data_IF_050849920060
#
_entry.id   IF_050849920060
#
_cell.length_a   1.000
_cell.length_b   1.000
_cell.length_c   1.000
_cell.angle_alpha   90.00
_cell.angle_beta   90.00
_cell.angle_gamma   90.00
#
_symmetry.space_group_name_H-M   'P 1'
#
loop_
_entity.id
_entity.type
_entity.pdbx_description
1 polymer ?
#
# COMPACT_ATOMS: atom_id res chain seq x y z
N UNK A 1 16.58 77.41 -27.95
CA UNK A 1 17.73 77.05 -27.75
C UNK A 1 17.76 75.45 -27.07
N UNK A 2 18.20 74.39 -27.25
CA UNK A 2 18.17 72.92 -27.38
C UNK A 2 18.83 72.88 -25.62
N UNK A 3 18.20 72.55 -24.58
CA UNK A 3 19.18 71.16 -24.12
C UNK A 3 17.89 70.14 -23.75
N UNK A 4 17.93 69.04 -23.71
CA UNK A 4 16.96 67.85 -23.34
C UNK A 4 17.64 67.41 -22.31
N UNK A 5 17.37 67.18 -21.11
CA UNK A 5 17.68 65.73 -20.03
C UNK A 5 16.84 64.86 -19.99
N UNK A 6 17.39 63.82 -20.42
CA UNK A 6 16.52 62.59 -20.09
C UNK A 6 16.67 62.19 -18.67
N UNK A 7 15.83 61.95 -18.20
CA UNK A 7 16.81 60.90 -16.92
C UNK A 7 15.83 59.60 -16.45
N UNK A 8 16.19 58.44 -16.31
CA UNK A 8 15.39 57.15 -16.70
C UNK A 8 14.38 56.87 -15.19
N UNK A 9 13.39 55.88 -15.42
CA UNK A 9 12.60 54.99 -14.45
C UNK A 9 13.19 54.46 -13.38
N UNK A 10 12.91 54.11 -12.61
CA UNK A 10 13.36 53.40 -11.58
C UNK A 10 12.06 53.42 -10.28
N UNK A 11 11.05 52.45 -10.39
CA UNK A 11 10.70 51.43 -9.74
C UNK A 11 10.87 51.32 -8.36
N UNK A 12 9.53 51.42 -7.79
CA UNK A 12 9.28 50.41 -7.08
C UNK A 12 7.75 50.01 -6.98
N UNK A 13 7.45 49.15 -7.51
CA UNK A 13 5.90 48.27 -7.61
C UNK A 13 5.99 47.51 -6.43
N UNK A 14 5.98 47.31 -5.29
CA UNK A 14 5.47 46.59 -3.80
C UNK A 14 4.83 45.72 -4.60
N UNK A 15 4.71 44.50 -5.32
CA UNK A 15 3.82 42.96 -5.31
C UNK A 15 4.54 42.75 -4.49
N UNK A 16 3.26 42.66 -3.09
CA UNK A 16 3.40 41.53 -2.11
C UNK A 16 2.67 40.59 -2.85
N UNK A 17 3.47 39.60 -3.72
CA UNK A 17 3.11 37.77 -3.56
C UNK A 17 2.59 37.26 -2.39
N UNK A 18 1.76 37.30 -2.15
CA UNK A 18 1.58 36.09 -0.68
C UNK A 18 1.96 35.14 -1.20
N UNK A 19 3.20 34.18 -0.78
CA UNK A 19 3.18 33.24 -0.84
C UNK A 19 2.28 32.64 0.35
N UNK A 20 1.18 31.75 -0.30
CA UNK A 20 0.49 30.89 0.56
C UNK A 20 2.12 29.85 0.61
N UNK A 21 1.70 29.17 2.01
CA UNK A 21 2.48 28.40 2.37
C UNK A 21 2.45 27.28 1.51
N UNK A 22 3.10 27.07 0.35
CA UNK A 22 3.10 25.87 -0.11
C UNK A 22 3.42 24.60 0.72
N UNK A 23 1.98 23.85 1.12
CA UNK A 23 2.40 23.34 2.23
C UNK A 23 3.33 21.84 1.34
N UNK A 24 4.49 21.90 2.77
CA UNK A 24 5.46 20.57 2.28
C UNK A 24 4.66 19.54 2.91
N UNK A 25 3.46 19.39 2.40
CA UNK A 25 2.80 17.84 2.18
C UNK A 25 3.98 17.74 1.06
N UNK A 26 5.05 16.99 1.52
CA UNK A 26 5.73 16.21 0.01
C UNK A 26 4.83 14.95 0.21
N UNK A 27 5.16 15.00 -0.86
CA UNK A 27 3.49 13.63 -1.64
C UNK A 27 3.23 12.43 -0.56
N UNK A 28 2.72 12.80 0.30
CA UNK A 28 2.69 11.38 1.08
C UNK A 28 1.37 10.41 0.43
N UNK A 29 2.18 9.15 0.00
CA UNK A 29 1.81 8.53 -0.54
C UNK A 29 -0.08 7.95 0.22
N UNK A 30 -1.07 7.95 -0.48
CA UNK A 30 -2.48 7.30 0.79
C UNK A 30 -2.70 6.11 0.23
N UNK A 31 -2.86 5.59 1.11
CA UNK A 31 -3.90 3.84 1.16
C UNK A 31 -4.33 3.93 -0.01
N UNK A 32 -5.03 4.76 -0.50
CA UNK A 32 -6.30 4.57 -1.74
C UNK A 32 -5.41 5.00 -2.75
N UNK A 33 -5.76 4.17 -4.54
CA UNK A 33 -5.12 4.47 -5.62
C UNK A 33 -3.84 4.42 -6.01
N UNK A 34 -2.74 3.85 -4.82
CA UNK A 34 -1.69 2.91 -4.71
C UNK A 34 -1.48 1.47 -5.05
N UNK A 35 -0.57 1.19 -5.88
CA UNK A 35 -0.24 -0.24 -5.43
C UNK A 35 1.31 -0.55 -4.53
N UNK A 36 1.08 -1.57 -3.73
CA UNK A 36 1.77 -1.55 -2.34
C UNK A 36 2.49 -3.52 -2.53
N UNK A 37 3.21 -3.50 -2.47
CA UNK A 37 4.21 -4.67 -2.58
C UNK A 37 4.49 -5.38 -1.23
N UNK A 38 4.46 -6.85 -1.22
CA UNK A 38 5.20 -7.09 0.48
C UNK A 38 6.62 -6.73 0.03
N UNK A 39 7.24 -7.00 1.55
CA UNK A 39 8.87 -6.85 1.41
C UNK A 39 9.00 -7.97 1.74
N UNK A 40 8.15 -9.25 2.05
CA UNK A 40 9.06 -10.39 2.42
C UNK A 40 8.69 -11.42 0.92
N UNK A 41 9.56 -12.48 0.61
CA UNK A 41 9.67 -13.04 -0.68
C UNK A 41 8.62 -14.50 -0.05
N UNK A 42 7.69 -14.91 -0.97
CA UNK A 42 7.24 -16.11 -0.79
C UNK A 42 7.44 -17.27 -1.77
N UNK A 43 7.52 -18.72 -1.11
CA UNK A 43 7.66 -19.71 -1.68
C UNK A 43 6.68 -20.77 -2.42
N UNK A 44 6.28 -20.99 -3.56
CA UNK A 44 5.22 -22.28 -3.47
C UNK A 44 6.44 -23.87 -4.16
N UNK A 45 5.93 -24.60 -4.08
CA UNK A 45 6.22 -25.94 -4.56
C UNK A 45 5.05 -26.63 -5.18
N UNK A 46 5.33 -26.68 -6.81
CA UNK A 46 4.88 -27.93 -7.61
C UNK A 46 5.70 -29.09 -7.77
N UNK A 47 4.97 -30.33 -7.83
CA UNK A 47 5.57 -31.22 -7.89
C UNK A 47 4.92 -31.78 -9.15
N UNK A 48 5.87 -32.43 -10.53
CA UNK A 48 5.61 -32.41 -11.73
C UNK A 48 5.31 -33.90 -11.58
N UNK A 49 4.82 -34.95 -12.99
CA UNK A 49 4.19 -36.01 -13.03
C UNK A 49 5.85 -37.38 -12.70
N UNK A 50 6.72 -36.87 -12.59
CA UNK A 50 7.83 -37.72 -12.69
C UNK A 50 8.53 -37.41 -11.16
N UNK A 51 7.55 -36.56 -10.31
CA UNK A 51 8.19 -36.52 -9.07
C UNK A 51 9.29 -35.30 -8.76
N UNK A 52 9.29 -34.48 -9.30
CA UNK A 52 10.46 -33.12 -9.68
C UNK A 52 9.43 -32.17 -8.92
N UNK A 53 10.54 -31.92 -8.22
CA UNK A 53 9.84 -30.03 -7.33
C UNK A 53 10.26 -29.02 -7.97
N UNK A 54 9.51 -28.14 -8.64
CA UNK A 54 9.25 -26.62 -9.14
C UNK A 54 8.51 -25.82 -7.97
N UNK A 55 9.85 -24.99 -7.96
CA UNK A 55 10.02 -24.20 -6.73
C UNK A 55 9.76 -22.28 -7.68
N UNK A 56 8.34 -21.53 -7.00
CA UNK A 56 8.06 -20.96 -7.37
C UNK A 56 8.18 -19.46 -6.48
N UNK A 57 8.44 -18.26 -6.78
CA UNK A 57 8.69 -17.52 -6.02
C UNK A 57 8.38 -16.03 -6.19
N UNK A 58 7.17 -15.11 -4.90
CA UNK A 58 6.74 -14.56 -5.38
C UNK A 58 6.39 -13.33 -4.08
N UNK A 59 5.90 -12.40 -4.68
CA UNK A 59 5.83 -10.91 -3.64
C UNK A 59 4.39 -10.66 -3.52
N UNK A 60 3.06 -10.52 -2.87
CA UNK A 60 1.88 -10.33 -2.67
C UNK A 60 1.81 -8.69 -3.20
N UNK A 61 0.50 -8.43 -3.84
CA UNK A 61 0.49 -6.57 -4.63
C UNK A 61 -0.68 -6.60 -4.10
N UNK A 62 -1.29 -5.20 -3.32
CA UNK A 62 -2.17 -5.05 -2.77
C UNK A 62 -2.21 -3.74 -3.33
N UNK A 63 -3.64 -3.11 -3.92
CA UNK A 63 -3.86 -2.26 -3.81
C UNK A 63 -5.83 -2.05 -3.60
N UNK A 64 -5.46 -0.92 -2.77
CA UNK A 64 -7.28 -0.18 -1.77
C UNK A 64 -7.07 0.67 -3.34
N UNK A 65 -8.34 0.66 -3.34
CA UNK A 65 -9.33 1.47 -4.30
C UNK A 65 -10.26 2.29 -4.01
N UNK A 66 -10.53 3.55 -4.47
CA UNK A 66 -11.44 4.27 -3.65
C UNK A 66 -12.89 4.28 -3.43
N UNK A 67 -13.17 2.73 -4.22
CA UNK A 67 -14.37 2.07 -4.22
C UNK A 67 -14.11 1.55 -2.78
N UNK A 68 -13.55 1.51 -1.61
CA UNK A 68 -13.24 0.84 -0.24
C UNK A 68 -12.97 -0.76 -0.53
N UNK A 69 -13.04 -1.20 -2.05
CA UNK A 69 -12.68 -2.63 -2.04
C UNK A 69 -10.70 -2.80 -2.38
N UNK A 70 -10.46 -3.83 -1.79
CA UNK A 70 -8.74 -4.55 -2.40
C UNK A 70 -8.98 -5.19 -3.25
N UNK A 71 -7.94 -5.14 -4.04
CA UNK A 71 -7.40 -6.26 -5.08
C UNK A 71 -6.09 -6.58 -4.93
N UNK A 72 -6.05 -7.77 -4.70
CA UNK A 72 -4.69 -8.54 -4.53
C UNK A 72 -4.27 -8.95 -5.86
N UNK A 73 -3.28 -9.31 -6.15
CA UNK A 73 -2.19 -9.89 -6.58
C UNK A 73 -0.63 -10.43 -6.69
N UNK A 74 -0.09 -10.72 -7.58
CA UNK A 74 1.45 -11.19 -7.25
C UNK A 74 2.10 -10.74 -8.18
N UNK A 75 3.39 -10.65 -7.78
CA UNK A 75 4.71 -10.25 -8.77
C UNK A 75 5.68 -11.65 -8.45
N UNK A 76 5.96 -12.22 -9.63
CA UNK A 76 6.52 -13.73 -9.49
C UNK A 76 8.26 -13.33 -9.75
N UNK A 77 8.89 -14.32 -9.52
CA UNK A 77 10.23 -13.86 -9.34
C UNK A 77 11.13 -15.30 -9.96
N UNK A 78 12.29 -15.06 -10.17
CA UNK A 78 13.22 -16.43 -10.55
C UNK A 78 13.97 -16.76 -9.03
N UNK A 79 13.99 -16.38 -8.18
CA UNK A 79 14.94 -16.47 -7.44
C UNK A 79 14.00 -16.18 -6.08
N UNK A 80 14.82 -17.25 -4.56
CA UNK A 80 14.29 -17.14 -3.62
C UNK A 80 14.58 -16.01 -2.56
N UNK A 81 15.37 -14.62 -3.26
CA UNK A 81 15.74 -13.00 -2.52
C UNK A 81 14.17 -12.67 -3.29
N UNK A 82 13.37 -12.44 -4.11
CA UNK A 82 12.58 -12.20 -5.40
C UNK A 82 13.50 -10.72 -5.84
N UNK A 83 14.86 -11.10 -6.53
CA UNK A 83 15.52 -9.79 -6.75
C UNK A 83 15.19 -9.69 -8.12
N UNK A 84 15.51 -11.03 -9.06
CA UNK A 84 15.14 -11.26 -10.72
C UNK A 84 13.55 -11.35 -11.05
N UNK A 85 13.10 -10.31 -11.47
CA UNK A 85 11.58 -10.47 -11.79
C UNK A 85 11.52 -10.80 -13.21
N UNK A 86 10.43 -11.61 -13.03
CA UNK A 86 9.86 -12.82 -13.29
C UNK A 86 8.53 -12.11 -15.03
N UNK A 87 7.81 -11.25 -13.79
CA UNK A 87 6.24 -11.27 -14.40
C UNK A 87 5.32 -10.49 -13.31
N UNK A 88 4.72 -9.92 -14.30
CA UNK A 88 4.27 -8.90 -13.10
C UNK A 88 2.74 -9.69 -13.04
N UNK A 89 1.74 -10.09 -12.47
CA UNK A 89 0.24 -10.32 -12.28
C UNK A 89 -0.66 -9.50 -11.30
N UNK A 90 -0.69 -8.12 -11.94
CA UNK A 90 -1.48 -7.12 -11.79
C UNK A 90 -2.62 -7.70 -10.72
N UNK A 91 -2.77 -7.05 -9.59
CA UNK A 91 -4.03 -7.07 -9.53
C UNK A 91 -5.38 -8.12 -10.00
N UNK A 92 -6.49 -8.79 -10.13
CA UNK A 92 -6.72 -9.14 -10.94
C UNK A 92 -8.33 -9.18 -10.63
N UNK A 93 -8.87 -8.35 -10.84
CA UNK A 93 -10.13 -8.40 -10.35
C UNK A 93 -10.13 -8.26 -8.35
N UNK A 94 -11.35 -7.83 -7.29
CA UNK A 94 -11.15 -8.31 -6.17
C UNK A 94 -11.61 -9.97 -6.34
N UNK A 95 -10.40 -10.72 -5.78
CA UNK A 95 -11.19 -11.85 -5.01
C UNK A 95 -11.52 -11.35 -4.23
N UNK A 96 -12.86 -11.96 -4.34
CA UNK A 96 -14.30 -11.81 -3.48
C UNK A 96 -13.62 -11.38 -1.52
N UNK A 97 -13.11 -10.89 -0.96
CA UNK A 97 -12.62 -10.58 0.24
C UNK A 97 -13.61 -9.86 0.53
N UNK A 98 -14.35 -10.44 1.89
CA UNK A 98 -15.40 -10.04 2.72
C UNK A 98 -15.83 -8.62 3.07
N UNK A 99 -14.53 -7.81 3.27
CA UNK A 99 -14.40 -6.96 3.46
C UNK A 99 -14.39 -5.74 3.02
N UNK A 100 -14.96 -4.42 3.43
CA UNK A 100 -15.21 -2.67 3.03
C UNK A 100 -14.40 -1.92 3.97
N UNK A 101 -13.43 -1.38 3.89
CA UNK A 101 -12.11 -0.24 4.04
C UNK A 101 -12.75 1.00 3.86
N UNK A 102 -12.95 1.76 5.41
CA UNK A 102 -13.51 3.09 5.57
C UNK A 102 -12.30 3.99 6.22
N UNK A 103 -11.52 4.75 5.46
CA UNK A 103 -10.60 5.69 5.94
C UNK A 103 -11.31 6.67 6.78
N UNK A 104 -11.11 6.77 8.26
CA UNK A 104 -11.72 7.97 9.06
C UNK A 104 -11.24 8.68 9.30
N UNK A 105 -9.90 9.22 8.58
CA UNK A 105 -9.18 10.33 8.85
C UNK A 105 -7.90 9.93 9.59
N UNK A 106 -6.50 11.47 9.94
CA UNK A 106 -5.81 11.34 10.37
C UNK A 106 -6.10 11.41 12.29
N UNK A 107 -5.44 10.11 12.05
CA UNK A 107 -5.25 10.37 14.07
C UNK A 107 -3.99 10.87 14.88
N UNK A 108 -3.08 10.68 14.12
CA UNK A 108 -1.65 10.78 14.77
C UNK A 108 -0.18 11.13 13.89
N UNK A 109 0.82 11.87 14.20
CA UNK A 109 2.05 11.49 13.83
C UNK A 109 2.89 11.09 14.24
N UNK A 110 3.73 10.17 13.95
CA UNK A 110 5.14 9.54 14.34
C UNK A 110 6.31 9.36 13.80
N UNK A 111 6.93 9.70 14.56
CA UNK A 111 8.36 10.13 13.21
C UNK A 111 8.08 10.78 11.87
N UNK A 112 8.16 10.11 10.94
CA UNK A 112 7.94 10.33 9.82
C UNK A 112 6.70 9.77 9.15
N UNK A 113 6.21 8.83 9.57
CA UNK A 113 4.52 8.01 9.60
C UNK A 113 3.48 9.45 9.77
N UNK A 114 2.13 9.06 8.96
CA UNK A 114 1.38 9.83 9.17
C UNK A 114 0.05 8.77 9.74
N UNK A 115 -0.46 8.67 10.98
CA UNK A 115 -1.27 7.40 11.26
C UNK A 115 -2.81 7.57 11.22
N UNK A 116 -3.41 7.06 10.46
CA UNK A 116 -4.58 7.19 10.37
C UNK A 116 -5.76 6.03 10.60
N UNK A 117 -6.99 6.32 10.98
CA UNK A 117 -7.83 5.07 11.70
C UNK A 117 -8.69 4.53 10.38
N UNK A 118 -9.12 3.12 11.13
CA UNK A 118 -9.57 2.81 9.58
C UNK A 118 -10.86 1.81 10.53
N UNK A 119 -11.33 1.70 9.99
CA UNK A 119 -12.83 1.28 9.91
C UNK A 119 -13.11 -0.56 8.66
N UNK A 120 -13.01 -1.38 8.94
CA UNK A 120 -13.28 -2.08 8.57
C UNK A 120 -14.38 -3.35 8.66
N UNK A 121 -15.33 -3.42 7.56
CA UNK A 121 -16.63 -4.11 7.82
C UNK A 121 -16.68 -5.50 6.82
N UNK A 122 -16.89 -6.52 7.76
CA UNK A 122 -17.12 -7.41 6.82
C UNK A 122 -18.56 -7.89 5.98
N UNK A 123 -18.19 -7.98 4.39
CA UNK A 123 -19.47 -7.82 3.78
C UNK A 123 -20.22 -9.26 3.84
N UNK A 124 -21.27 -8.84 3.92
CA UNK A 124 -22.66 -9.60 4.14
C UNK A 124 -23.02 -10.09 6.02
N UNK A 125 -21.70 -9.83 6.57
CA UNK A 125 -22.34 -10.09 8.36
C UNK A 125 -22.12 -8.57 8.93
N UNK A 126 -23.47 -8.02 9.03
CA UNK A 126 -24.21 -6.88 9.70
C UNK A 126 -23.60 -6.34 10.91
N UNK A 127 -22.79 -7.33 11.43
CA UNK A 127 -21.88 -6.63 13.02
C UNK A 127 -20.49 -6.80 13.14
N UNK A 128 -19.81 -7.33 12.41
CA UNK A 128 -18.33 -7.38 12.47
C UNK A 128 -18.06 -6.18 11.40
N UNK A 129 -17.49 -5.09 12.52
CA UNK A 129 -16.63 -3.89 12.43
C UNK A 129 -15.38 -4.36 13.40
N UNK A 130 -14.18 -4.33 12.42
CA UNK A 130 -12.63 -4.22 13.52
C UNK A 130 -12.18 -2.74 12.97
N UNK A 131 -12.11 -2.55 14.62
CA UNK A 131 -11.03 -0.96 14.15
C UNK A 131 -9.75 -1.39 14.07
N UNK A 132 -9.14 -0.71 13.36
CA UNK A 132 -7.48 -0.57 12.73
C UNK A 132 -7.01 0.64 12.36
N UNK A 133 -5.91 0.78 12.33
CA UNK A 133 -4.91 1.36 12.02
C UNK A 133 -3.77 1.47 10.92
N UNK A 134 -4.08 2.01 10.05
CA UNK A 134 -2.57 2.73 9.25
C UNK A 134 -1.66 3.46 9.40
N UNK A 135 -0.40 3.06 9.06
CA UNK A 135 0.80 4.43 8.89
C UNK A 135 1.33 4.53 7.71
N UNK A 136 1.51 5.80 7.17
CA UNK A 136 1.56 6.07 5.70
C UNK A 136 2.97 6.63 6.03
N UNK A 137 4.04 6.44 5.31
CA UNK A 137 5.10 7.34 4.75
C UNK A 137 5.40 7.48 3.68
N UNK A 138 6.37 8.22 2.87
CA UNK A 138 6.64 8.57 1.10
C UNK A 138 6.34 7.07 0.48
N UNK A 139 7.16 6.07 1.06
CA UNK A 139 7.43 4.95 0.34
C UNK A 139 6.62 3.46 1.00
N UNK A 140 6.08 3.40 2.13
CA UNK A 140 5.89 2.45 3.39
C UNK A 140 4.56 3.00 3.50
N UNK A 141 3.21 1.65 3.62
CA UNK A 141 2.06 1.27 4.07
C UNK A 141 2.85 0.20 5.11
N UNK A 142 1.96 0.70 6.77
CA UNK A 142 1.78 -0.26 7.61
C UNK A 142 0.89 -0.85 8.30
N UNK A 143 0.33 -1.50 8.45
CA UNK A 143 -1.32 -1.54 9.10
C UNK A 143 -1.17 -2.20 10.50
N UNK A 144 -2.46 -2.24 11.42
CA UNK A 144 -1.97 -2.26 12.79
C UNK A 144 -1.87 -4.08 12.95
N UNK A 145 -1.81 -4.89 13.86
CA UNK A 145 -1.73 -5.98 14.11
C UNK A 145 -2.87 -7.09 13.75
N UNK A 146 -4.55 -6.12 13.94
CA UNK A 146 -5.34 -6.58 13.76
C UNK A 146 -5.70 -6.91 12.56
N UNK A 147 -4.71 -6.29 11.56
CA UNK A 147 -4.73 -6.47 9.84
C UNK A 147 -3.57 -6.90 9.68
N UNK A 148 -3.19 -8.22 8.93
CA UNK A 148 -2.21 -9.22 8.75
C UNK A 148 -2.17 -8.90 6.83
N UNK A 149 -1.48 -8.58 6.68
CA UNK A 149 -0.98 -8.73 5.02
C UNK A 149 -0.13 -9.84 4.64
N UNK A 150 -0.65 -10.71 4.71
CA UNK A 150 0.49 -11.79 4.49
C UNK A 150 0.35 -13.13 3.22
N UNK A 151 1.32 -13.75 2.52
CA UNK A 151 1.08 -14.73 1.59
C UNK A 151 0.71 -15.79 2.77
N UNK A 152 -0.44 -16.15 2.39
CA UNK A 152 -0.95 -17.76 3.26
C UNK A 152 -1.38 -18.85 2.22
N UNK A 153 -0.91 -19.94 2.89
CA UNK A 153 -0.73 -20.93 2.03
C UNK A 153 -2.62 -21.81 2.83
N UNK A 154 -3.38 -21.86 1.57
CA UNK A 154 -4.59 -23.10 1.70
C UNK A 154 -4.30 -24.69 1.47
N UNK A 155 -4.45 -25.24 2.36
CA UNK A 155 -3.98 -26.72 1.88
C UNK A 155 -5.18 -27.51 1.55
N UNK A 156 -5.31 -27.53 -0.07
CA UNK A 156 -6.47 -28.29 -0.27
C UNK A 156 -6.53 -29.73 -0.30
N UNK A 157 -5.40 -30.18 -0.68
CA UNK A 157 -4.89 -31.87 -0.72
C UNK A 157 -3.53 -32.28 -0.52
N UNK A 158 -2.72 -33.51 -0.03
CA UNK A 158 -1.84 -34.01 -0.23
C UNK A 158 -0.65 -34.10 -1.26
N UNK A 159 -1.24 -32.90 -2.54
CA UNK A 159 -0.19 -32.67 -3.34
C UNK A 159 -0.66 -31.57 -4.58
N UNK A 160 -1.88 -30.95 -3.78
CA UNK A 160 -2.03 -29.20 -4.37
C UNK A 160 -2.29 -28.43 -3.05
N UNK A 161 -1.28 -27.88 -3.08
CA UNK A 161 -1.17 -26.35 -2.35
C UNK A 161 -1.22 -25.41 -3.33
N UNK A 162 -2.58 -24.50 -3.15
CA UNK A 162 -3.03 -23.21 -3.50
C UNK A 162 -2.40 -22.18 -2.56
N UNK A 163 -1.97 -21.32 -2.87
CA UNK A 163 -1.23 -20.13 -2.27
C UNK A 163 -1.94 -19.11 -2.22
N UNK A 164 -2.71 -18.50 -1.64
CA UNK A 164 -3.98 -17.23 -1.22
C UNK A 164 -3.14 -16.33 -1.02
N UNK A 165 -2.92 -15.20 -1.25
CA UNK A 165 -2.89 -13.72 -0.62
C UNK A 165 -3.83 -12.89 0.23
N UNK A 166 -3.71 -13.67 1.61
CA UNK A 166 -4.81 -13.02 2.40
C UNK A 166 -4.63 -11.33 2.93
N UNK A 167 -4.98 -10.40 2.90
CA UNK A 167 -5.44 -9.81 4.00
C UNK A 167 -6.38 -10.39 5.32
N UNK A 168 -5.37 -10.77 6.26
CA UNK A 168 -6.39 -11.37 7.55
C UNK A 168 -7.14 -10.37 8.50
N UNK A 169 -8.47 -10.60 8.89
CA UNK A 169 -8.60 -9.44 9.82
C UNK A 169 -8.79 -10.04 10.94
N UNK A 170 -7.91 -9.34 12.16
CA UNK A 170 -8.12 -10.35 13.67
C UNK A 170 -9.08 -9.08 14.62
N UNK A 171 -10.12 -9.75 14.90
CA UNK A 171 -10.89 -9.06 16.23
C UNK A 171 -10.62 -8.93 17.43
N UNK A 172 -8.65 -8.94 17.87
CA UNK A 172 -8.23 -9.19 19.04
C UNK A 172 -7.77 -7.13 19.84
N UNK A 173 -7.62 -6.95 20.72
CA UNK A 173 -7.12 -6.09 21.53
C UNK A 173 -6.28 -5.07 20.44
N UNK A 174 -5.16 -5.37 19.80
CA UNK A 174 -4.17 -4.84 19.41
C UNK A 174 -4.55 -4.07 18.15
N UNK A 175 -5.66 -3.64 17.83
CA UNK A 175 -6.24 -2.90 17.02
C UNK A 175 -5.51 -1.52 16.87
N UNK A 176 -5.29 -1.08 18.30
CA UNK A 176 -4.60 0.31 18.08
C UNK A 176 -2.58 0.34 18.35
N UNK A 177 -2.21 -1.20 17.68
CA UNK A 177 -1.14 -0.83 17.46
C UNK A 177 -0.41 -0.88 16.24
N UNK A 178 0.44 -0.54 15.47
CA UNK A 178 0.96 -0.77 14.18
C UNK A 178 2.21 -1.33 13.95
N UNK A 179 2.24 -2.78 13.16
CA UNK A 179 3.42 -3.17 12.92
C UNK A 179 4.20 -3.07 12.14
N UNK A 180 4.96 -2.31 12.48
CA UNK A 180 6.55 -1.50 11.71
C UNK A 180 7.32 -2.68 11.38
N UNK A 181 6.95 -3.66 11.22
CA UNK A 181 7.84 -5.20 11.53
C UNK A 181 7.84 -5.80 9.92
N UNK A 182 6.80 -5.62 9.43
CA UNK A 182 5.93 -5.88 8.40
C UNK A 182 5.10 -4.94 7.08
N UNK A 183 5.72 -3.90 6.98
CA UNK A 183 5.32 -3.04 6.30
C UNK A 183 5.43 -3.31 5.00
N UNK A 184 4.25 -2.86 3.67
CA UNK A 184 4.24 -2.54 2.65
C UNK A 184 5.18 -1.67 2.26
N UNK A 185 5.31 -1.84 0.63
CA UNK A 185 6.38 -0.88 -0.33
C UNK A 185 5.56 -0.38 -1.30
N UNK A 186 5.72 0.73 -1.56
CA UNK A 186 5.27 1.50 -2.29
C UNK A 186 5.25 1.18 -3.87
N UNK A 187 4.98 0.75 -4.94
CA UNK A 187 5.41 0.36 -6.57
C UNK A 187 5.14 1.55 -6.88
N UNK A 188 6.04 2.53 -6.97
CA UNK A 188 5.81 3.28 -8.28
C UNK A 188 5.69 3.01 -9.63
N UNK A 189 4.41 2.67 -9.83
CA UNK A 189 3.96 2.02 -11.44
C UNK A 189 5.20 2.09 -12.66
N UNK A 190 5.62 1.78 -13.40
CA UNK A 190 6.50 1.83 -14.22
C UNK A 190 5.54 2.66 -14.84
N UNK A 191 5.81 4.13 -15.81
CA UNK A 191 4.96 4.95 -16.39
C UNK A 191 5.08 4.06 -17.39
#
# INVERSE_FOLDING_TARGET
MRLKQKLLLSSLVLVFTACEPVDEESKKATLKNNLWIATTCSTTVATDSNGVKHYFYYKGLYQFDNDNTIKIGRNNYKDSTCTQFLENHAPASPENFTYNFYDLGKSATVKDYSIYDLKIEKVGESSQSVDALYAISENELCLSESLYAKNSYLHIDDNKTYESMVLDVYSDNNASQIDYGNCLRLINAPR
#
